data_IF_704479194723
#
_entry.id   IF_704479194723
#
_cell.length_a   1.000
_cell.length_b   1.000
_cell.length_c   1.000
_cell.angle_alpha   90.00
_cell.angle_beta   90.00
_cell.angle_gamma   90.00
#
_symmetry.space_group_name_H-M   'P 1'
#
loop_
_entity.id
_entity.type
_entity.pdbx_description
1 polymer ?
#
# COMPACT_ATOMS: atom_id res chain seq x y z
N UNK A 1 17.38 -24.81 -17.36
CA UNK A 1 16.52 -23.59 -17.46
C UNK A 1 17.37 -22.46 -16.76
N UNK A 2 16.87 -21.59 -16.76
CA UNK A 2 17.53 -20.07 -16.23
C UNK A 2 16.73 -20.02 -15.52
N UNK A 3 16.93 -19.80 -14.40
CA UNK A 3 16.52 -18.41 -13.39
C UNK A 3 15.28 -17.51 -13.47
N UNK A 4 14.56 -17.15 -13.19
CA UNK A 4 13.74 -16.60 -13.11
C UNK A 4 13.78 -15.00 -12.37
N UNK A 5 14.59 -13.89 -13.34
CA UNK A 5 14.71 -12.95 -12.20
C UNK A 5 13.72 -12.37 -11.76
N UNK A 6 13.98 -11.49 -10.82
CA UNK A 6 13.50 -10.97 -9.45
C UNK A 6 12.65 -9.33 -10.17
N UNK A 7 11.44 -9.64 -10.67
CA UNK A 7 10.99 -8.58 -11.50
C UNK A 7 10.09 -7.36 -10.27
N UNK A 8 10.57 -7.61 -9.17
CA UNK A 8 10.17 -6.31 -7.87
C UNK A 8 11.73 -5.76 -7.49
N UNK A 9 12.51 -6.17 -8.16
CA UNK A 9 14.08 -5.41 -7.60
C UNK A 9 14.44 -5.02 -9.04
N UNK A 10 13.90 -6.13 -9.88
CA UNK A 10 15.16 -5.48 -11.69
C UNK A 10 13.78 -5.76 -12.44
N UNK A 11 12.90 -4.88 -12.79
CA UNK A 11 11.37 -5.12 -13.87
C UNK A 11 11.83 -5.05 -14.91
N UNK A 12 12.85 -4.16 -15.40
CA UNK A 12 13.30 -4.03 -16.67
C UNK A 12 14.14 -5.81 -17.45
N UNK A 13 15.14 -6.22 -16.43
CA UNK A 13 16.03 -7.40 -16.68
C UNK A 13 14.04 -8.35 -16.66
N UNK A 14 13.41 -8.46 -15.99
CA UNK A 14 12.53 -9.40 -16.04
C UNK A 14 11.74 -9.00 -17.22
N UNK A 15 11.64 -8.24 -17.75
CA UNK A 15 11.04 -7.74 -18.98
C UNK A 15 12.07 -8.42 -20.11
N UNK A 16 13.01 -8.30 -20.15
CA UNK A 16 14.00 -8.57 -20.93
C UNK A 16 14.13 -10.23 -21.43
N UNK A 17 14.33 -10.74 -20.18
CA UNK A 17 13.84 -12.41 -20.20
C UNK A 17 12.28 -12.85 -20.37
N UNK A 18 11.58 -12.28 -20.43
CA UNK A 18 10.41 -12.75 -20.78
C UNK A 18 9.93 -12.68 -22.28
N UNK A 19 10.41 -11.94 -22.37
CA UNK A 19 10.65 -11.11 -24.14
C UNK A 19 11.30 -12.80 -25.19
N UNK A 20 12.88 -12.43 -24.52
CA UNK A 20 13.44 -14.03 -24.75
C UNK A 20 13.22 -15.32 -24.79
N UNK A 21 12.50 -15.82 -23.97
CA UNK A 21 12.21 -17.07 -24.28
C UNK A 21 10.99 -17.12 -24.84
N UNK A 22 11.65 -18.52 -25.86
CA UNK A 22 10.81 -18.80 -26.71
C UNK A 22 9.76 -20.12 -26.06
N UNK A 23 8.29 -19.76 -26.52
CA UNK A 23 6.91 -20.08 -25.85
C UNK A 23 7.43 -21.96 -25.83
N UNK A 24 7.51 -22.25 -26.80
CA UNK A 24 8.05 -23.84 -26.89
C UNK A 24 9.26 -24.62 -26.46
N UNK A 25 9.66 -23.68 -25.37
CA UNK A 25 10.64 -24.63 -25.15
C UNK A 25 10.10 -24.07 -23.50
N UNK A 26 9.36 -23.09 -22.86
CA UNK A 26 8.71 -23.26 -21.86
C UNK A 26 8.23 -24.52 -21.23
N UNK A 27 7.94 -25.11 -20.25
CA UNK A 27 7.72 -26.40 -19.22
C UNK A 27 5.78 -26.18 -19.64
N UNK A 28 5.21 -24.99 -19.45
CA UNK A 28 3.69 -25.29 -19.72
C UNK A 28 2.93 -24.89 -20.54
N UNK A 29 4.19 -25.05 -21.88
CA UNK A 29 3.32 -25.02 -23.12
C UNK A 29 2.22 -26.17 -23.71
N UNK A 30 2.17 -26.75 -22.88
CA UNK A 30 1.23 -28.06 -23.23
C UNK A 30 0.31 -28.39 -22.02
N UNK A 31 0.30 -27.12 -21.55
CA UNK A 31 -0.79 -27.52 -20.39
C UNK A 31 -2.13 -26.74 -20.40
N UNK A 32 -3.11 -28.00 -20.36
CA UNK A 32 -4.12 -27.34 -21.05
C UNK A 32 -5.16 -25.87 -19.92
N UNK A 33 -4.97 -25.62 -19.26
CA UNK A 33 -5.14 -24.30 -18.72
C UNK A 33 -4.42 -23.44 -18.93
N UNK A 34 -3.42 -23.24 -19.60
CA UNK A 34 -2.47 -22.30 -20.28
C UNK A 34 -3.65 -21.20 -20.83
N UNK A 35 -4.66 -21.56 -22.20
CA UNK A 35 -5.40 -21.21 -22.67
C UNK A 35 -6.48 -20.54 -21.96
N UNK A 36 -7.10 -21.68 -20.83
CA UNK A 36 -7.89 -20.70 -19.95
C UNK A 36 -7.86 -19.58 -19.26
N UNK A 37 -6.16 -19.73 -18.49
CA UNK A 37 -5.92 -18.61 -17.62
C UNK A 37 -5.39 -17.06 -18.89
N UNK A 38 -5.19 -17.61 -19.57
CA UNK A 38 -4.57 -16.26 -20.84
C UNK A 38 -5.85 -15.51 -21.21
N UNK A 39 -6.95 -15.91 -21.67
CA UNK A 39 -8.13 -15.48 -21.58
C UNK A 39 -8.79 -14.67 -20.17
N UNK A 40 -9.18 -15.20 -18.77
CA UNK A 40 -9.12 -15.04 -17.97
C UNK A 40 -7.94 -13.63 -17.22
N UNK A 41 -6.95 -13.15 -17.99
CA UNK A 41 -5.78 -12.76 -17.12
C UNK A 41 -5.32 -11.31 -18.07
N UNK A 42 -5.85 -11.31 -19.42
CA UNK A 42 -5.43 -10.50 -20.62
C UNK A 42 -5.84 -9.12 -20.35
N UNK A 43 -4.98 -8.39 -20.20
CA UNK A 43 -5.08 -6.84 -19.80
C UNK A 43 -5.53 -6.30 -18.45
N UNK A 44 -4.83 -7.84 -17.33
CA UNK A 44 -5.44 -6.80 -16.00
C UNK A 44 -3.70 -7.67 -15.13
N UNK A 45 -2.82 -8.55 -15.80
CA UNK A 45 -1.55 -8.36 -15.55
C UNK A 45 -0.51 -7.21 -15.55
N UNK A 46 -0.05 -6.40 -14.69
CA UNK A 46 0.99 -5.32 -14.99
C UNK A 46 2.35 -5.63 -14.67
N UNK A 47 3.06 -4.45 -15.26
CA UNK A 47 4.62 -4.49 -13.99
C UNK A 47 5.32 -3.10 -13.70
N UNK A 48 6.44 -2.83 -13.65
CA UNK A 48 6.94 -2.34 -13.03
C UNK A 48 5.80 -0.98 -12.00
N UNK A 49 6.55 0.01 -11.46
CA UNK A 49 6.53 1.22 -10.96
C UNK A 49 5.53 1.97 -11.61
N UNK A 50 4.50 2.67 -10.69
CA UNK A 50 3.44 3.56 -11.54
C UNK A 50 4.07 4.83 -12.46
N UNK A 51 3.69 4.86 -13.55
CA UNK A 51 2.73 4.14 -13.95
C UNK A 51 3.00 2.89 -14.62
N UNK A 52 2.53 1.72 -14.66
CA UNK A 52 2.26 0.15 -14.58
C UNK A 52 2.48 0.18 -15.93
N UNK A 53 2.80 -1.00 -16.47
CA UNK A 53 2.28 -1.26 -17.93
C UNK A 53 2.32 -2.85 -18.00
N UNK A 54 0.91 -2.81 -18.48
CA UNK A 54 0.26 -4.09 -18.80
C UNK A 54 1.02 -5.09 -19.89
N UNK A 55 0.95 -6.05 -19.51
CA UNK A 55 1.25 -7.27 -20.17
C UNK A 55 0.75 -7.45 -21.07
N UNK A 56 1.45 -7.44 -22.60
CA UNK A 56 1.10 -8.08 -23.63
C UNK A 56 0.11 -9.33 -23.72
N UNK A 57 -0.26 -9.89 -24.92
CA UNK A 57 -0.65 -11.29 -24.82
C UNK A 57 -0.20 -12.22 -24.89
N UNK A 58 1.10 -11.51 -25.42
CA UNK A 58 2.23 -13.24 -25.94
C UNK A 58 3.06 -13.32 -24.31
N UNK A 59 3.65 -12.16 -24.10
CA UNK A 59 4.17 -11.84 -22.57
C UNK A 59 3.19 -12.46 -21.16
N UNK A 60 1.97 -12.31 -21.39
CA UNK A 60 1.47 -13.17 -20.29
C UNK A 60 1.32 -14.29 -20.76
N UNK A 61 0.68 -14.86 -21.87
CA UNK A 61 1.40 -16.83 -22.42
C UNK A 61 2.45 -16.94 -22.25
N UNK A 62 3.63 -16.56 -21.95
CA UNK A 62 5.18 -17.03 -21.57
C UNK A 62 4.99 -16.52 -20.20
N UNK A 63 4.68 -15.90 -19.57
CA UNK A 63 4.70 -16.13 -17.97
C UNK A 63 4.16 -17.02 -17.28
N UNK A 64 2.74 -17.15 -17.70
CA UNK A 64 2.17 -18.44 -17.31
C UNK A 64 2.60 -19.72 -17.66
N UNK A 65 2.93 -19.66 -18.65
CA UNK A 65 3.99 -21.14 -18.93
C UNK A 65 4.96 -21.36 -19.09
N UNK A 66 5.92 -20.23 -18.41
CA UNK A 66 7.13 -20.84 -17.63
C UNK A 66 6.63 -21.32 -16.01
N UNK A 67 5.69 -20.59 -15.46
CA UNK A 67 4.89 -21.70 -14.10
C UNK A 67 4.45 -22.59 -14.54
N UNK A 68 3.44 -22.99 -15.44
CA UNK A 68 2.97 -24.14 -15.49
C UNK A 68 3.57 -24.99 -15.66
N UNK A 69 3.58 -26.91 -15.07
CA UNK A 69 3.95 -27.77 -15.31
C UNK A 69 3.23 -28.49 -16.59
N UNK A 70 3.71 -29.04 -17.24
CA UNK A 70 3.42 -29.98 -18.22
C UNK A 70 2.65 -31.21 -18.01
N UNK A 71 1.37 -31.54 -18.22
CA UNK A 71 0.88 -32.64 -17.28
C UNK A 71 1.47 -33.89 -17.68
N UNK A 72 2.67 -34.42 -18.87
CA UNK A 72 2.86 -35.41 -19.73
C UNK A 72 4.35 -35.31 -18.72
N UNK A 73 4.73 -34.48 -18.20
CA UNK A 73 5.78 -34.20 -17.50
C UNK A 73 6.10 -35.12 -15.96
N UNK A 74 4.41 -35.03 -15.38
CA UNK A 74 4.60 -35.32 -14.10
C UNK A 74 4.52 -37.15 -13.74
N UNK A 75 5.85 -37.41 -13.57
CA UNK A 75 6.27 -38.64 -13.78
C UNK A 75 6.57 -39.69 -12.04
N UNK A 76 5.92 -40.60 -11.21
CA UNK A 76 5.90 -40.70 -10.00
C UNK A 76 4.66 -40.97 -9.23
N UNK A 77 4.47 -41.23 -7.56
CA UNK A 77 3.71 -41.94 -7.01
C UNK A 77 3.06 -40.55 -6.70
N UNK A 78 3.13 -39.75 -7.35
CA UNK A 78 1.37 -38.93 -7.55
C UNK A 78 1.02 -39.06 -8.47
N UNK A 79 -0.61 -39.35 -7.93
CA UNK A 79 -1.77 -39.62 -8.36
C UNK A 79 -2.03 -38.47 -9.83
N UNK A 80 -2.30 -39.01 -10.90
CA UNK A 80 -3.14 -37.33 -11.61
C UNK A 80 -4.60 -36.83 -11.16
N UNK A 81 -4.61 -37.47 -10.20
CA UNK A 81 -6.02 -36.63 -9.43
C UNK A 81 -5.30 -35.31 -8.98
N UNK A 82 -4.17 -35.88 -7.99
CA UNK A 82 -3.62 -34.76 -7.26
C UNK A 82 -3.25 -33.58 -8.03
N UNK A 83 -2.37 -33.89 -9.27
CA UNK A 83 -2.11 -32.57 -9.86
C UNK A 83 -3.13 -31.69 -10.88
N UNK A 84 -4.37 -32.57 -11.21
CA UNK A 84 -5.17 -31.80 -11.45
C UNK A 84 -6.71 -30.87 -10.27
N UNK A 85 -6.55 -31.22 -9.10
CA UNK A 85 -7.05 -30.63 -7.98
C UNK A 85 -6.22 -29.19 -8.10
N UNK A 86 -4.82 -29.45 -7.63
CA UNK A 86 -4.64 -28.43 -7.74
C UNK A 86 -4.39 -27.09 -8.57
N UNK A 87 -4.76 -28.10 -9.90
CA UNK A 87 -4.60 -26.89 -10.71
C UNK A 87 -6.17 -26.43 -10.93
N UNK A 88 -7.33 -27.12 -10.87
CA UNK A 88 -8.23 -26.63 -10.24
C UNK A 88 -8.51 -25.52 -9.39
N UNK A 89 -7.82 -25.88 -8.36
CA UNK A 89 -7.39 -25.02 -6.75
C UNK A 89 -7.01 -23.81 -7.51
N UNK A 90 -6.15 -23.31 -7.95
CA UNK A 90 -5.57 -22.34 -8.77
C UNK A 90 -6.67 -21.47 -9.76
N UNK A 91 -7.04 -22.37 -10.29
CA UNK A 91 -8.10 -21.61 -11.30
C UNK A 91 -8.82 -20.77 -10.66
N UNK A 92 -9.98 -21.54 -9.41
CA UNK A 92 -10.65 -21.10 -7.95
C UNK A 92 -10.29 -20.13 -7.77
N UNK A 93 -8.73 -19.81 -7.11
CA UNK A 93 -7.71 -18.67 -6.22
C UNK A 93 -8.08 -17.48 -7.22
N UNK A 94 -7.68 -18.10 -8.65
CA UNK A 94 -7.76 -16.97 -9.89
C UNK A 94 -8.70 -16.24 -10.14
N UNK A 95 -10.07 -16.71 -9.97
CA UNK A 95 -11.54 -16.44 -10.34
C UNK A 95 -12.04 -15.51 -9.09
N UNK A 96 -11.23 -16.23 -8.02
CA UNK A 96 -12.00 -15.46 -6.61
C UNK A 96 -11.14 -13.95 -6.24
N UNK A 97 -9.57 -14.15 -6.60
CA UNK A 97 -9.12 -12.78 -6.56
C UNK A 97 -9.78 -11.76 -7.67
N UNK A 98 -10.17 -12.20 -9.00
CA UNK A 98 -10.59 -10.83 -10.07
C UNK A 98 -12.25 -10.51 -9.37
N UNK A 99 -12.73 -12.12 -8.85
CA UNK A 99 -14.56 -11.50 -8.31
C UNK A 99 -14.29 -10.45 -7.13
N UNK A 100 -13.29 -10.46 -6.00
CA UNK A 100 -13.05 -9.79 -4.81
C UNK A 100 -12.59 -8.56 -5.28
N UNK A 101 -11.84 -8.67 -6.48
CA UNK A 101 -11.31 -7.15 -7.09
C UNK A 101 -12.24 -6.55 -7.72
N UNK A 102 -13.39 -7.10 -8.17
CA UNK A 102 -14.90 -6.20 -8.44
C UNK A 102 -16.02 -5.63 -7.85
N UNK A 103 -15.91 -6.04 -6.51
CA UNK A 103 -16.80 -5.92 -5.76
C UNK A 103 -15.84 -4.51 -4.36
N UNK A 104 -14.80 -4.47 -5.30
CA UNK A 104 -14.07 -2.93 -4.54
C UNK A 104 -14.58 -1.69 -4.63
N UNK A 105 -14.12 -0.75 -4.25
CA UNK A 105 -14.57 0.58 -4.17
C UNK A 105 -13.28 1.59 -4.52
N UNK A 106 -12.26 2.21 -5.41
CA UNK A 106 -12.59 1.76 -6.47
C UNK A 106 -12.55 0.47 -6.81
N UNK A 107 -13.03 -0.58 -8.50
CA UNK A 107 -13.27 -1.23 -8.54
C UNK A 107 -11.59 -1.60 -9.08
N UNK A 108 -10.80 -2.77 -8.66
CA UNK A 108 -9.58 -3.63 -8.96
C UNK A 108 -9.41 -4.00 -9.95
N UNK A 109 -8.95 -4.06 -11.57
CA UNK A 109 -9.10 -4.93 -12.36
C UNK A 109 -7.84 -5.12 -12.95
N UNK A 110 -6.75 -5.07 -12.11
CA UNK A 110 -5.83 -4.98 -12.62
C UNK A 110 -4.34 -5.38 -11.24
N UNK A 111 -3.93 -6.30 -11.46
CA UNK A 111 -2.48 -6.53 -10.17
C UNK A 111 -1.40 -6.68 -11.01
N UNK A 112 -0.67 -6.04 -10.15
CA UNK A 112 0.98 -6.63 -10.48
C UNK A 112 1.84 -7.75 -10.98
N UNK A 113 2.56 -7.95 -11.38
CA UNK A 113 2.94 -9.99 -11.81
C UNK A 113 3.27 -9.72 -10.39
N UNK A 114 3.92 -9.18 -9.24
CA UNK A 114 3.76 -9.92 -7.76
C UNK A 114 2.55 -10.07 -7.27
N UNK A 115 1.52 -9.31 -7.33
CA UNK A 115 0.45 -9.91 -6.88
C UNK A 115 -0.42 -10.71 -7.40
N UNK A 116 -0.19 -11.00 -8.96
CA UNK A 116 -0.69 -12.47 -9.29
C UNK A 116 0.05 -13.65 -9.19
N UNK A 117 1.50 -13.27 -9.17
CA UNK A 117 2.53 -14.38 -8.74
C UNK A 117 1.87 -14.74 -7.18
N UNK A 118 1.69 -14.28 -6.27
CA UNK A 118 1.35 -14.73 -5.01
C UNK A 118 -0.40 -14.97 -4.85
N UNK A 119 -1.57 -14.05 -5.12
CA UNK A 119 -2.66 -14.86 -5.50
C UNK A 119 -3.22 -15.78 -6.07
N UNK A 120 -2.68 -16.03 -7.33
CA UNK A 120 -3.23 -17.19 -8.45
C UNK A 120 -2.09 -17.98 -8.80
N UNK A 121 -1.08 -18.14 -9.00
CA UNK A 121 0.27 -19.20 -9.42
C UNK A 121 0.80 -20.00 -8.29
N UNK A 122 0.82 -19.70 -7.17
CA UNK A 122 1.15 -20.16 -5.94
C UNK A 122 0.67 -21.48 -5.77
N UNK A 123 -0.56 -21.86 -6.62
CA UNK A 123 -1.49 -23.33 -6.38
C UNK A 123 -1.29 -23.94 -7.91
N UNK A 124 -0.13 -23.26 -8.69
CA UNK A 124 0.35 -24.11 -9.95
C UNK A 124 1.52 -24.97 -9.67
N UNK A 125 2.39 -24.35 -9.11
CA UNK A 125 3.79 -25.37 -9.05
C UNK A 125 3.49 -25.82 -7.42
N UNK A 126 3.37 -27.53 -8.09
CA UNK A 126 3.23 -28.49 -7.23
C UNK A 126 4.58 -29.38 -7.29
N UNK A 127 5.20 -29.06 -8.44
CA UNK A 127 6.54 -30.01 -8.65
C UNK A 127 8.27 -29.67 -8.31
N UNK A 128 8.02 -27.98 -8.21
CA UNK A 128 8.83 -26.98 -7.47
C UNK A 128 8.52 -26.21 -6.27
N UNK A 129 8.94 -26.42 -5.18
CA UNK A 129 9.29 -25.68 -4.31
C UNK A 129 10.99 -25.51 -4.17
N UNK A 130 11.22 -25.11 -4.89
CA UNK A 130 12.59 -24.27 -5.60
C UNK A 130 12.80 -22.90 -4.73
N UNK A 131 13.86 -22.28 -4.16
CA UNK A 131 13.89 -21.15 -3.52
C UNK A 131 13.20 -20.22 -4.52
N UNK A 132 13.16 -20.61 -5.74
CA UNK A 132 13.09 -19.18 -6.38
C UNK A 132 11.16 -18.72 -5.85
N UNK A 133 10.48 -19.83 -5.82
CA UNK A 133 8.93 -19.16 -4.89
C UNK A 133 9.13 -19.25 -3.66
N UNK A 134 9.75 -19.62 -2.22
CA UNK A 134 10.21 -19.08 -1.17
C UNK A 134 10.61 -17.49 -1.36
N UNK A 135 11.20 -17.00 -2.61
CA UNK A 135 12.34 -15.79 -2.62
C UNK A 135 10.60 -14.83 -3.34
N UNK A 136 10.15 -15.31 -4.13
CA UNK A 136 8.96 -14.85 -4.91
C UNK A 136 7.93 -14.46 -3.71
N UNK A 137 7.54 -15.51 -2.78
CA UNK A 137 7.14 -15.09 -1.64
C UNK A 137 7.72 -13.88 -0.52
N UNK A 138 8.97 -14.06 -0.48
CA UNK A 138 9.75 -13.63 0.52
C UNK A 138 9.75 -11.65 -0.19
N UNK A 139 9.84 -11.84 -1.39
CA UNK A 139 9.81 -10.70 -2.17
C UNK A 139 8.07 -9.74 -2.27
N UNK A 140 7.31 -10.89 -2.35
CA UNK A 140 5.66 -10.18 -2.05
C UNK A 140 5.85 -9.68 -1.03
N UNK A 141 6.03 -10.45 -0.02
CA UNK A 141 6.28 -9.66 1.52
C UNK A 141 6.79 -8.82 1.93
N UNK A 142 7.86 -8.44 1.40
CA UNK A 142 8.64 -7.28 1.85
C UNK A 142 7.93 -5.93 0.59
N UNK A 143 7.80 -6.36 -0.43
CA UNK A 143 7.07 -5.16 -1.36
C UNK A 143 5.70 -5.02 -0.15
N UNK A 144 4.95 -5.68 -0.04
CA UNK A 144 3.49 -5.27 0.82
C UNK A 144 4.14 -4.62 2.08
N UNK A 145 5.01 -4.95 2.66
CA UNK A 145 5.12 -4.91 4.31
C UNK A 145 5.96 -3.25 4.27
N UNK A 146 6.60 -3.00 3.02
CA UNK A 146 7.40 -1.70 2.53
C UNK A 146 6.02 -0.71 2.23
N UNK A 147 5.45 -0.87 1.49
CA UNK A 147 4.15 -0.12 0.93
C UNK A 147 3.35 0.43 2.28
N UNK A 148 2.97 -1.00 3.40
CA UNK A 148 2.10 -0.95 4.24
C UNK A 148 2.77 0.24 5.26
N UNK A 149 4.22 0.21 5.43
CA UNK A 149 5.37 1.29 6.06
C UNK A 149 5.32 2.49 5.43
N UNK A 150 5.27 2.46 4.33
CA UNK A 150 5.02 3.98 3.53
C UNK A 150 3.97 4.44 4.06
N UNK A 151 2.93 3.70 3.50
CA UNK A 151 1.56 4.79 3.73
C UNK A 151 1.37 4.85 5.18
N UNK A 152 1.81 3.96 6.17
CA UNK A 152 1.56 3.99 7.69
C UNK A 152 2.13 5.39 8.11
N UNK A 153 3.37 5.12 7.68
CA UNK A 153 4.48 6.42 7.49
C UNK A 153 3.70 8.03 7.03
N UNK A 154 3.45 8.16 5.83
CA UNK A 154 2.64 9.06 5.33
C UNK A 154 1.14 9.57 6.18
N UNK A 155 0.23 8.42 6.66
CA UNK A 155 -0.68 8.72 7.58
C UNK A 155 -0.60 9.32 8.69
N UNK A 156 1.00 9.11 9.60
CA UNK A 156 1.11 9.86 10.84
C UNK A 156 1.74 10.87 10.65
N UNK A 157 2.31 11.49 9.35
CA UNK A 157 2.63 12.85 8.98
C UNK A 157 1.34 13.59 9.20
N UNK A 158 0.25 13.10 7.57
CA UNK A 158 -1.01 13.75 7.81
C UNK A 158 -1.93 13.80 8.95
N UNK A 159 -2.08 12.83 9.64
CA UNK A 159 -2.64 13.25 11.31
C UNK A 159 -2.17 13.89 12.19
N UNK A 160 -0.79 13.88 11.93
CA UNK A 160 -0.21 15.08 12.94
C UNK A 160 -0.22 16.32 12.53
N UNK A 161 -0.69 17.11 11.30
CA UNK A 161 -0.39 17.72 10.69
C UNK A 161 -2.09 17.77 10.87
N UNK A 162 -3.29 17.44 10.86
CA UNK A 162 -4.83 17.42 10.92
C UNK A 162 -5.00 17.70 12.42
N UNK A 163 -3.90 17.35 13.23
CA UNK A 163 -4.14 17.81 14.57
C UNK A 163 -3.77 18.93 15.20
N UNK A 164 -2.19 19.13 14.60
CA UNK A 164 -2.16 20.61 14.52
C UNK A 164 -2.95 21.59 14.18
N UNK A 165 -4.00 21.14 13.02
CA UNK A 165 -4.70 22.26 12.73
C UNK A 165 -6.16 22.12 13.43
N UNK A 166 -6.13 21.10 13.96
CA UNK A 166 -7.02 20.73 15.27
C UNK A 166 -6.95 21.81 16.47
N UNK A 167 -5.68 21.63 16.86
CA UNK A 167 -5.27 22.65 17.74
C UNK A 167 -5.61 24.18 17.44
N UNK A 168 -5.53 24.59 16.20
CA UNK A 168 -5.12 25.86 15.60
C UNK A 168 -6.65 26.41 15.92
N UNK A 169 -7.95 25.32 15.36
CA UNK A 169 -9.20 25.80 15.57
C UNK A 169 -9.97 25.44 16.87
N UNK A 170 -9.42 25.11 17.48
CA UNK A 170 -9.83 25.25 19.18
C UNK A 170 -9.28 26.36 19.46
N UNK A 171 -7.93 26.81 19.47
CA UNK A 171 -7.87 28.24 19.73
C UNK A 171 -8.60 29.33 19.15
N UNK A 172 -8.50 29.16 17.88
CA UNK A 172 -9.29 30.69 17.57
C UNK A 172 -10.93 30.30 17.47
N UNK A 173 -11.36 29.03 18.36
CA UNK A 173 -12.94 28.64 18.34
C UNK A 173 -12.92 29.34 20.11
N UNK A 174 -11.92 29.09 21.18
CA UNK A 174 -11.94 30.31 22.32
C UNK A 174 -11.89 31.48 22.33
N UNK A 175 -11.32 31.97 21.65
CA UNK A 175 -11.04 33.64 21.06
C UNK A 175 -12.63 33.81 20.35
N UNK A 176 -13.02 33.26 19.85
CA UNK A 176 -14.30 33.43 19.73
C UNK A 176 -15.71 33.34 20.48
N UNK A 177 -15.71 32.39 21.55
CA UNK A 177 -16.53 32.29 22.55
C UNK A 177 -15.96 33.19 23.71
N UNK A 178 -15.19 33.82 23.56
CA UNK A 178 -14.57 35.05 24.99
C UNK A 178 -15.91 36.20 24.77
N UNK A 179 -15.90 36.26 26.06
CA UNK A 179 -16.86 37.64 26.20
C UNK A 179 -16.63 39.09 26.30
N UNK A 180 -14.83 38.99 26.56
CA UNK A 180 -14.00 40.27 26.42
C UNK A 180 -12.83 40.03 25.21
N UNK A 181 -12.26 40.45 24.80
CA UNK A 181 -10.68 40.47 24.57
C UNK A 181 -10.80 38.99 22.95
N UNK A 182 -11.50 39.35 22.56
CA UNK A 182 -11.54 38.18 21.04
C UNK A 182 -10.62 38.73 20.37
N UNK A 183 -9.42 39.11 20.33
CA UNK A 183 -8.09 39.10 19.34
C UNK A 183 -7.58 37.68 19.04
N UNK A 184 -7.54 37.25 18.25
CA UNK A 184 -6.53 35.95 18.10
C UNK A 184 -4.88 36.63 17.90
N UNK A 185 -3.78 36.01 18.46
CA UNK A 185 -2.56 36.66 18.07
C UNK A 185 -2.32 35.45 17.20
N UNK A 186 -1.32 35.42 16.06
CA UNK A 186 -0.46 34.67 14.98
C UNK A 186 0.76 33.94 15.69
N UNK A 187 1.13 34.61 16.77
CA UNK A 187 2.52 34.05 17.36
C UNK A 187 2.03 33.31 18.64
N UNK A 188 0.71 32.69 18.66
CA UNK A 188 0.38 31.24 19.62
C UNK A 188 1.98 30.03 19.19
N UNK A 189 2.45 29.67 20.56
CA UNK A 189 3.37 28.95 20.24
C UNK A 189 3.13 27.13 20.02
N UNK A 190 2.77 26.27 18.72
CA UNK A 190 2.39 25.39 18.63
C UNK A 190 3.61 23.95 19.60
N UNK A 191 4.85 24.80 19.72
CA UNK A 191 5.70 23.55 20.30
C UNK A 191 5.30 22.98 21.83
N UNK A 192 4.41 23.60 22.24
CA UNK A 192 4.00 22.99 23.10
C UNK A 192 3.11 21.54 23.65
N UNK A 193 4.21 20.70 24.29
CA UNK A 193 3.47 18.87 24.42
C UNK A 193 2.31 19.23 24.99
N UNK A 194 1.24 20.06 25.42
CA UNK A 194 0.26 19.70 26.27
C UNK A 194 -0.87 19.51 25.39
N UNK A 195 -0.35 20.65 24.29
CA UNK A 195 -1.72 21.02 23.42
C UNK A 195 -2.32 19.70 22.76
N UNK A 196 -1.34 19.11 22.60
CA UNK A 196 -1.52 17.41 21.92
C UNK A 196 -1.83 16.22 22.92
N UNK A 197 -1.33 16.37 24.11
CA UNK A 197 -1.96 15.21 24.90
C UNK A 197 -0.84 14.65 25.47
N UNK A 198 0.25 15.19 25.22
CA UNK A 198 1.18 14.26 25.73
C UNK A 198 1.86 14.36 27.02
N UNK A 199 2.57 13.37 28.35
CA UNK A 199 2.31 13.40 29.08
C UNK A 199 4.05 14.08 29.70
N UNK A 200 5.12 14.29 28.36
CA UNK A 200 6.31 15.02 29.12
C UNK A 200 6.97 15.27 27.62
N UNK A 201 7.63 16.69 27.14
CA UNK A 201 7.93 17.01 26.58
C UNK A 201 8.97 16.17 25.51
N UNK A 202 9.66 14.95 26.95
CA UNK A 202 10.45 14.17 25.95
C UNK A 202 9.91 12.57 24.63
N UNK A 203 8.28 12.62 25.65
CA UNK A 203 7.78 12.34 24.27
C UNK A 203 6.79 12.55 23.43
N UNK A 204 6.58 14.36 23.43
CA UNK A 204 6.29 14.92 22.10
C UNK A 204 7.66 14.85 21.60
N UNK A 205 8.53 15.51 21.91
CA UNK A 205 10.00 15.09 20.59
C UNK A 205 9.88 13.88 20.08
N UNK A 206 9.64 12.47 20.09
CA UNK A 206 9.77 11.21 19.60
C UNK A 206 8.39 11.53 18.88
N UNK A 207 6.98 11.90 19.05
CA UNK A 207 6.22 11.99 18.29
C UNK A 207 5.94 12.81 17.01
N UNK A 208 5.02 12.48 16.11
CA UNK A 208 5.30 12.60 15.22
C UNK A 208 4.26 14.46 14.34
N UNK A 209 3.81 15.02 15.74
CA UNK A 209 3.52 16.33 15.53
C UNK A 209 4.96 17.35 15.70
N UNK A 210 6.14 16.90 16.57
CA UNK A 210 6.96 17.41 17.20
C UNK A 210 8.13 17.40 15.58
N UNK A 211 7.64 15.98 15.01
CA UNK A 211 8.85 16.09 13.83
C UNK A 211 8.08 16.97 12.60
N UNK A 212 6.99 17.23 12.65
CA UNK A 212 6.23 17.78 11.90
C UNK A 212 7.13 19.68 11.80
N UNK A 213 6.21 19.80 13.41
CA UNK A 213 6.96 21.57 13.73
C UNK A 213 8.27 21.29 13.66
N UNK A 214 9.34 20.85 14.05
CA UNK A 214 10.41 21.22 14.16
C UNK A 214 11.11 21.38 12.67
N UNK A 215 10.45 21.53 11.60
CA UNK A 215 10.77 21.71 10.37
C UNK A 215 10.70 23.20 9.52
N UNK A 216 9.86 23.83 10.83
CA UNK A 216 9.13 24.88 10.33
C UNK A 216 9.87 26.11 11.78
N UNK A 217 10.79 25.30 12.71
CA UNK A 217 11.08 26.07 13.64
C UNK A 217 11.81 26.98 13.46
N UNK A 218 11.64 28.24 14.27
CA UNK A 218 12.60 29.39 14.15
C UNK A 218 13.67 29.41 14.94
N UNK A 219 14.42 30.20 14.54
CA UNK A 219 15.86 30.56 15.60
C UNK A 219 15.99 30.66 17.25
N UNK A 220 14.70 31.07 17.21
CA UNK A 220 14.40 31.36 19.06
C UNK A 220 13.54 30.09 19.46
N UNK A 221 13.91 28.44 18.78
CA UNK A 221 13.04 27.16 18.88
C UNK A 221 11.55 27.05 18.58
N UNK A 222 10.75 28.08 18.58
CA UNK A 222 9.41 27.83 18.29
C UNK A 222 8.37 27.82 17.35
N UNK A 223 7.89 27.19 17.36
CA UNK A 223 6.47 27.92 16.30
C UNK A 223 5.36 28.00 16.10
N UNK A 224 5.09 29.09 16.05
CA UNK A 224 3.97 30.28 15.95
C UNK A 224 2.75 29.72 14.75
N UNK A 225 1.87 29.83 15.38
CA UNK A 225 0.50 29.40 13.51
C UNK A 225 0.84 30.23 12.41
N UNK A 226 1.27 31.44 13.12
CA UNK A 226 1.77 32.33 11.93
C UNK A 226 3.13 31.25 10.52
N UNK A 227 3.94 30.70 11.67
CA UNK A 227 5.04 30.01 11.20
C UNK A 227 4.55 28.91 9.96
N UNK A 228 3.54 28.30 11.29
CA UNK A 228 2.61 26.74 10.72
C UNK A 228 1.94 26.97 9.42
N UNK A 229 1.10 27.89 9.15
CA UNK A 229 0.22 28.36 8.34
C UNK A 229 1.02 28.76 6.94
N UNK A 230 2.14 29.67 6.83
CA UNK A 230 2.66 29.79 6.45
C UNK A 230 3.95 29.31 5.17
N UNK A 231 4.22 27.76 6.43
CA UNK A 231 5.22 26.76 5.77
C UNK A 231 4.52 26.41 4.63
N UNK A 232 6.05 25.73 3.49
CA UNK A 232 5.62 25.00 2.53
C UNK A 232 6.06 23.51 3.09
N UNK A 233 6.39 23.30 4.04
CA UNK A 233 7.07 21.76 4.84
C UNK A 233 5.65 20.86 5.38
N UNK A 234 4.43 20.99 4.71
CA UNK A 234 3.35 20.67 5.03
C UNK A 234 2.37 20.28 4.19
N UNK A 235 1.69 19.12 4.19
CA UNK A 235 0.77 18.39 2.88
C UNK A 235 -0.13 19.61 2.37
N UNK A 236 -1.04 20.54 3.25
CA UNK A 236 -1.80 21.19 2.57
C UNK A 236 -1.45 22.44 2.11
N UNK A 237 -0.18 22.66 1.93
CA UNK A 237 0.45 23.55 1.44
C UNK A 237 0.82 25.20 2.25
N UNK A 238 1.20 26.32 1.67
CA UNK A 238 1.07 27.31 2.53
C UNK A 238 0.08 28.62 2.52
N UNK A 239 -0.22 28.98 3.37
CA UNK A 239 -0.63 30.03 3.36
C UNK A 239 -0.26 31.43 2.86
N UNK A 240 -0.78 31.87 2.38
CA UNK A 240 -0.37 33.45 2.15
C UNK A 240 -0.99 34.41 3.15
N UNK A 241 -0.31 35.99 3.20
CA UNK A 241 -1.25 37.24 3.63
C UNK A 241 -1.74 37.07 5.40
N UNK A 242 -1.13 35.94 5.92
CA UNK A 242 -1.51 35.79 7.47
C UNK A 242 -1.44 36.67 8.25
N UNK A 243 -1.77 37.10 8.66
CA UNK A 243 -1.82 38.72 9.48
C UNK A 243 -1.35 38.22 10.91
N UNK A 244 -0.61 39.37 11.78
CA UNK A 244 0.05 38.90 13.25
C UNK A 244 -1.12 38.71 13.97
N UNK A 245 -2.25 39.37 14.38
CA UNK A 245 -3.26 39.06 14.89
C UNK A 245 -4.74 39.30 14.28
N UNK A 246 -5.74 38.80 14.44
CA UNK A 246 -7.07 38.33 13.60
C UNK A 246 -7.76 38.72 14.93
N UNK A 247 -8.66 40.21 14.80
CA UNK A 247 -9.99 40.97 15.81
C UNK A 247 -11.14 40.47 15.21
N UNK A 248 -11.86 40.22 16.48
CA UNK A 248 -13.76 39.79 16.14
C UNK A 248 -13.85 41.65 15.94
N UNK A 249 -14.92 41.77 14.75
CA UNK A 249 -15.62 42.63 14.78
C UNK A 249 -16.77 42.06 14.03
N UNK A 250 -17.95 42.70 14.74
CA UNK A 250 -19.61 42.52 14.16
C UNK A 250 -20.12 42.77 13.10
N UNK A 251 -19.45 43.56 12.44
CA UNK A 251 -19.60 44.59 10.71
C UNK A 251 -18.84 44.19 9.95
N UNK A 252 -17.21 43.38 10.07
CA UNK A 252 -16.47 42.89 9.29
C UNK A 252 -15.03 41.74 10.52
N UNK A 253 -15.95 40.28 10.30
CA UNK A 253 -15.60 39.63 11.29
C UNK A 253 -14.55 38.84 10.13
N UNK A 254 -13.22 39.35 10.83
CA UNK A 254 -11.59 39.25 10.05
C UNK A 254 -11.45 38.26 10.68
N UNK A 255 -11.77 37.79 12.02
CA UNK A 255 -11.59 36.30 13.07
C UNK A 255 -12.22 35.23 12.54
N UNK A 256 -13.72 35.54 12.34
CA UNK A 256 -14.58 34.30 11.26
C UNK A 256 -13.86 34.23 10.15
N UNK A 257 -13.38 34.63 9.12
CA UNK A 257 -12.70 34.72 7.93
C UNK A 257 -11.70 34.19 8.13
N UNK A 258 -10.53 34.18 8.86
CA UNK A 258 -9.57 33.58 9.41
C UNK A 258 -9.85 31.94 9.55
N UNK A 259 -10.90 32.14 10.80
CA UNK A 259 -11.15 30.18 11.08
C UNK A 259 -11.60 30.19 10.06
N UNK A 260 -12.58 30.47 9.12
CA UNK A 260 -13.04 29.50 7.94
C UNK A 260 -12.05 29.39 6.94
N UNK A 261 -11.14 29.75 6.84
CA UNK A 261 -9.94 29.55 5.93
C UNK A 261 -8.57 28.96 6.49
N UNK A 262 -8.56 28.74 7.81
CA UNK A 262 -7.92 27.37 8.68
C UNK A 262 -8.62 26.01 8.30
N UNK A 263 -9.78 26.13 8.38
CA UNK A 263 -10.95 24.94 8.48
C UNK A 263 -10.71 24.78 6.91
N UNK A 264 -10.84 25.19 6.29
CA UNK A 264 -11.11 24.69 4.64
C UNK A 264 -9.79 24.29 4.12
N UNK A 265 -8.40 24.62 4.84
CA UNK A 265 -7.25 24.22 4.08
C UNK A 265 -7.25 22.81 4.89
N UNK A 266 -7.85 22.61 6.13
CA UNK A 266 -7.83 20.80 6.80
C UNK A 266 -8.85 19.97 6.19
N UNK A 267 -9.99 20.72 5.30
CA UNK A 267 -10.73 19.92 4.91
C UNK A 267 -9.90 18.51 3.89
N UNK A 268 -9.34 19.25 2.95
CA UNK A 268 -9.20 18.22 1.83
C UNK A 268 -7.59 17.29 2.50
N UNK A 269 -7.43 17.74 3.61
CA UNK A 269 -6.41 17.03 4.21
C UNK A 269 -7.02 15.68 5.08
N UNK A 270 -8.27 15.89 5.75
CA UNK A 270 -9.16 14.95 6.09
C UNK A 270 -9.97 14.01 5.23
N UNK A 271 -9.76 14.29 4.46
CA UNK A 271 -10.36 13.32 2.98
C UNK A 271 -9.36 12.64 2.65
N UNK A 272 -8.33 13.24 2.41
CA UNK A 272 -6.91 12.61 1.87
C UNK A 272 -6.43 11.59 3.17
N UNK A 273 -7.08 11.56 4.49
CA UNK A 273 -6.03 10.76 5.78
C UNK A 273 -7.85 9.25 5.37
N UNK A 274 -9.05 9.67 5.31
CA UNK A 274 -9.85 8.78 5.22
C UNK A 274 -9.80 7.82 3.98
N UNK A 275 -9.24 8.29 2.87
CA UNK A 275 -8.77 7.74 1.76
C UNK A 275 -7.47 6.76 1.95
N UNK A 276 -6.29 7.47 2.48
CA UNK A 276 -5.02 6.32 2.89
C UNK A 276 -5.33 5.65 3.62
N UNK A 277 -6.23 5.95 5.22
CA UNK A 277 -6.42 4.58 5.96
C UNK A 277 -7.21 3.37 5.11
N UNK A 278 -8.11 4.05 4.60
CA UNK A 278 -8.80 2.58 3.87
C UNK A 278 -7.87 2.19 2.87
N UNK A 279 -6.83 2.77 2.00
CA UNK A 279 -5.96 1.76 1.02
C UNK A 279 -5.21 0.87 2.56
N UNK A 280 -4.56 1.69 3.39
CA UNK A 280 -3.72 1.05 4.43
C UNK A 280 -4.52 -0.70 4.91
N UNK A 281 -5.88 -0.40 5.42
CA UNK A 281 -6.36 -1.23 5.83
C UNK A 281 -6.83 -1.96 5.27
N UNK A 282 -6.73 -2.49 3.46
CA UNK A 282 -6.71 -2.89 2.50
C UNK A 282 -5.98 -3.78 2.67
N UNK A 283 -4.37 -2.61 1.95
CA UNK A 283 -3.16 -3.53 1.79
C UNK A 283 -2.79 -4.13 3.01
N UNK A 284 -2.73 -4.24 4.44
CA UNK A 284 -2.48 -4.83 5.54
C UNK A 284 -3.70 -6.37 5.36
N UNK A 285 -4.86 -6.22 4.98
CA UNK A 285 -5.96 -7.11 4.54
C UNK A 285 -5.18 -8.22 3.77
N UNK A 286 -4.54 -7.48 2.56
CA UNK A 286 -4.11 -8.47 1.67
C UNK A 286 -2.55 -9.24 1.89
N UNK A 287 -1.87 -8.62 2.87
CA UNK A 287 -0.68 -8.65 3.61
C UNK A 287 -0.85 -10.26 4.95
N UNK A 288 -2.35 -9.64 5.12
CA UNK A 288 -2.53 -10.76 5.78
C UNK A 288 -2.89 -12.39 5.31
N UNK A 289 -3.85 -11.78 4.68
CA UNK A 289 -4.22 -12.89 3.33
C UNK A 289 -3.49 -13.59 2.52
N UNK A 290 -1.91 -12.76 2.29
CA UNK A 290 -0.87 -13.33 1.86
C UNK A 290 -0.46 -14.38 2.60
N UNK A 291 0.16 -14.12 3.93
CA UNK A 291 0.29 -14.76 5.27
C UNK A 291 -0.37 -16.18 5.59
N UNK A 292 -1.86 -15.65 5.42
CA UNK A 292 -2.46 -17.29 5.63
C UNK A 292 -2.18 -17.98 4.29
N UNK A 293 -2.37 -17.32 2.97
CA UNK A 293 -2.33 -18.62 2.01
C UNK A 293 -0.73 -18.85 1.93
N UNK A 294 -0.06 -18.57 2.71
CA UNK A 294 1.71 -18.89 2.76
C UNK A 294 1.59 -20.28 3.91
N UNK A 295 1.10 -19.65 4.94
CA UNK A 295 0.75 -20.96 6.01
C UNK A 295 0.33 -22.06 5.35
N UNK A 296 -1.17 -22.00 4.53
CA UNK A 296 -1.60 -23.15 4.17
C UNK A 296 -0.80 -23.87 3.23
N UNK A 297 -0.30 -23.25 2.18
CA UNK A 297 0.72 -23.69 1.70
C UNK A 297 1.85 -24.53 2.17
N UNK A 298 2.38 -23.93 3.22
CA UNK A 298 3.72 -24.96 4.45
C UNK A 298 2.72 -25.69 4.95
N UNK A 299 1.42 -25.94 5.49
CA UNK A 299 0.83 -26.86 5.68
C UNK A 299 0.61 -28.09 5.31
N UNK A 300 0.28 -27.47 3.75
CA UNK A 300 0.08 -28.85 2.70
C UNK A 300 1.33 -29.65 2.29
N UNK A 301 2.57 -28.80 1.98
CA UNK A 301 4.06 -29.30 1.66
C UNK A 301 4.10 -30.15 2.94
N UNK A 302 4.32 -29.75 4.32
CA UNK A 302 4.77 -30.68 5.45
C UNK A 302 3.68 -31.97 5.31
N UNK A 303 2.47 -31.61 5.09
CA UNK A 303 1.21 -32.64 4.93
C UNK A 303 2.17 -33.93 4.11
N UNK A 304 2.09 -33.74 2.59
CA UNK A 304 2.89 -34.21 2.05
C UNK A 304 3.97 -34.73 1.79
N UNK A 305 4.92 -34.50 2.60
CA UNK A 305 6.09 -34.63 2.78
C UNK A 305 5.99 -35.70 4.30
N UNK A 306 5.25 -35.43 5.40
CA UNK A 306 4.87 -36.55 6.06
C UNK A 306 4.09 -37.94 5.56
N UNK A 307 3.33 -37.66 4.39
CA UNK A 307 2.85 -38.99 3.84
C UNK A 307 4.20 -39.73 2.94
N UNK A 308 4.59 -38.73 2.30
CA UNK A 308 5.76 -39.46 1.40
C UNK A 308 6.98 -40.38 2.54
N UNK A 309 7.39 -39.68 3.73
CA UNK A 309 7.52 -40.37 4.79
C UNK A 309 7.29 -41.67 5.24
N UNK A 310 6.13 -41.54 5.74
CA UNK A 310 4.96 -42.75 5.57
C UNK A 310 4.92 -43.89 4.87
N UNK A 311 5.10 -43.43 3.90
CA UNK A 311 5.06 -43.98 2.82
C UNK A 311 6.36 -45.01 2.25
N UNK A 312 7.16 -44.71 2.87
CA UNK A 312 8.60 -45.46 2.73
C UNK A 312 8.69 -46.45 4.05
#
# INVERSE_FOLDING_TARGET
MSTIPDYTRNPAEFMRWLDGQALNELPGKENPKLIELLALLKGKITIGAAPSTVLSEEQLKKLLAAYLTDPKTVTGGWSQGQFKVGQDAAMAAIKGMIERGGKQTPPVTSWSVSEFMLLGLSALTMDRIDDDIIDTFKGVMVSQDNKRKALGDELKDMTAELKIYGVIQSEINKVLAATSNQTFKTDFNLMDYKLYGYGSEADFKKGPEFKLLEKMQGSDGKVTVKNFLESDKKKSGAMKDIEAEYAYNKDNNKLGNFSTSVSDRSRPLNDQVSEKTTRLNDISSRYNAAIEALNRFIQKYDSIMRDIIGAI
#
